data_IF_398696402883
#
_entry.id   IF_398696402883
#
_cell.length_a   1.000
_cell.length_b   1.000
_cell.length_c   1.000
_cell.angle_alpha   90.00
_cell.angle_beta   90.00
_cell.angle_gamma   90.00
#
_symmetry.space_group_name_H-M   'P 1'
#
loop_
_entity.id
_entity.type
_entity.pdbx_description
1 polymer ?
#
# COMPACT_ATOMS: atom_id res chain seq x y z
N UNK A 1 36.90 -21.29 39.22
CA UNK A 1 36.33 -21.98 37.88
C UNK A 1 35.15 -21.25 37.48
N UNK A 2 35.48 -20.94 36.07
CA UNK A 2 35.65 -19.69 35.01
C UNK A 2 34.05 -20.27 34.42
N UNK A 3 33.52 -19.90 33.89
CA UNK A 3 32.29 -19.80 33.07
C UNK A 3 30.98 -20.25 33.35
N UNK A 4 30.11 -19.97 33.34
CA UNK A 4 28.71 -19.66 31.89
C UNK A 4 28.37 -18.11 31.48
N UNK A 5 28.70 -18.14 30.19
CA UNK A 5 28.36 -16.59 29.24
C UNK A 5 26.94 -17.15 28.27
N UNK A 6 26.20 -15.71 28.47
CA UNK A 6 24.70 -15.82 27.82
C UNK A 6 23.54 -16.86 28.20
N UNK A 7 22.60 -15.98 28.14
CA UNK A 7 21.26 -15.68 27.58
C UNK A 7 20.83 -14.52 27.49
N UNK A 8 21.64 -13.27 27.05
CA UNK A 8 19.97 -12.13 26.68
C UNK A 8 18.75 -12.63 26.10
N UNK A 9 18.08 -13.28 26.49
CA UNK A 9 16.51 -13.13 25.49
C UNK A 9 15.93 -11.94 25.74
N UNK A 10 16.65 -11.33 24.81
CA UNK A 10 15.32 -10.20 24.44
C UNK A 10 14.29 -10.81 24.09
N UNK A 11 13.04 -10.52 25.28
CA UNK A 11 11.78 -10.20 24.80
C UNK A 11 11.32 -9.23 24.36
N UNK A 12 11.43 -9.10 22.54
CA UNK A 12 11.04 -8.09 22.11
C UNK A 12 9.71 -8.69 21.83
N UNK A 13 8.66 -8.26 23.03
CA UNK A 13 7.19 -8.77 22.97
C UNK A 13 5.60 -7.46 22.35
N UNK A 14 6.13 -7.86 20.52
CA UNK A 14 5.41 -7.16 19.65
C UNK A 14 4.26 -7.13 19.78
N UNK A 15 3.20 -7.74 20.91
CA UNK A 15 2.02 -7.82 21.21
C UNK A 15 1.50 -7.77 22.44
N UNK A 16 2.31 -6.38 23.43
CA UNK A 16 1.77 -5.81 24.31
C UNK A 16 0.38 -4.85 23.81
N UNK A 17 -0.28 -5.39 23.79
CA UNK A 17 -1.83 -4.83 24.03
C UNK A 17 -2.63 -4.19 24.81
N UNK A 18 -2.84 -3.14 24.10
CA UNK A 18 -3.78 -1.84 24.80
C UNK A 18 -4.89 -2.61 24.75
N UNK A 19 -5.67 -2.87 25.75
CA UNK A 19 -7.24 -3.00 26.12
C UNK A 19 -8.09 -2.29 25.53
N UNK A 20 -7.68 -1.38 24.14
CA UNK A 20 -8.60 -0.66 23.31
C UNK A 20 -8.39 -1.31 21.73
N UNK A 21 -7.59 -2.76 21.45
CA UNK A 21 -7.50 -2.66 20.31
C UNK A 21 -8.52 -3.39 19.75
N UNK A 22 -9.78 -2.55 18.88
CA UNK A 22 -10.63 -3.42 18.37
C UNK A 22 -10.35 -4.06 17.08
N UNK A 23 -11.16 -5.33 17.28
CA UNK A 23 -10.98 -6.02 16.12
C UNK A 23 -11.10 -5.88 14.25
N UNK A 24 -11.60 -4.95 14.45
CA UNK A 24 -10.61 -4.37 13.02
C UNK A 24 -9.47 -4.04 12.74
N UNK A 25 -8.10 -4.01 14.40
CA UNK A 25 -6.69 -4.46 13.41
C UNK A 25 -6.56 -5.47 13.65
N UNK A 26 -7.48 -6.87 13.65
CA UNK A 26 -6.65 -8.06 14.06
C UNK A 26 -6.73 -8.68 12.42
N UNK A 27 -8.02 -8.07 11.87
CA UNK A 27 -8.35 -8.48 10.17
C UNK A 27 -7.16 -7.73 9.40
N UNK A 28 -6.89 -6.79 9.23
CA UNK A 28 -5.76 -5.64 8.58
C UNK A 28 -4.76 -6.37 9.10
N UNK A 29 -4.07 -6.68 9.82
CA UNK A 29 -2.83 -7.19 10.25
C UNK A 29 -2.98 -8.43 9.70
N UNK A 30 -3.42 -9.12 9.64
CA UNK A 30 -3.20 -10.96 8.84
C UNK A 30 -3.26 -10.57 7.53
N UNK A 31 -3.86 -9.73 7.09
CA UNK A 31 -4.14 -9.65 5.88
C UNK A 31 -3.19 -8.72 5.06
N UNK A 32 -2.90 -7.77 5.66
CA UNK A 32 -2.25 -6.98 5.58
C UNK A 32 -0.45 -7.47 5.55
N UNK A 33 0.15 -8.51 6.49
CA UNK A 33 1.03 -9.48 6.34
C UNK A 33 0.97 -10.48 5.52
N UNK A 34 0.10 -11.01 4.91
CA UNK A 34 -0.10 -11.59 3.69
C UNK A 34 0.17 -11.16 2.83
N UNK A 35 -0.37 -9.54 2.29
CA UNK A 35 0.32 -9.13 1.23
C UNK A 35 2.14 -8.58 0.94
N UNK A 36 2.47 -8.29 2.32
CA UNK A 36 3.60 -7.97 2.22
C UNK A 36 4.69 -9.11 2.39
N UNK A 37 4.06 -10.59 2.27
CA UNK A 37 5.44 -11.93 2.11
C UNK A 37 6.03 -11.52 0.96
N UNK A 38 7.31 -11.44 0.92
CA UNK A 38 8.27 -11.16 -0.18
C UNK A 38 8.11 -12.04 -1.18
N UNK A 39 7.78 -13.22 -1.00
CA UNK A 39 7.66 -14.12 -2.22
C UNK A 39 6.77 -13.82 -3.11
N UNK A 40 5.58 -12.97 -3.02
CA UNK A 40 4.66 -12.41 -3.86
C UNK A 40 4.28 -11.62 -4.20
N UNK A 41 5.68 -10.40 -4.11
CA UNK A 41 4.88 -8.84 -4.49
C UNK A 41 5.81 -9.18 -6.20
N UNK A 42 4.56 -8.64 -6.80
CA UNK A 42 5.09 -8.51 -8.27
C UNK A 42 6.42 -7.12 -8.37
N UNK A 43 7.26 -7.70 -9.27
CA UNK A 43 8.05 -6.86 -10.06
C UNK A 43 7.97 -5.35 -10.14
N UNK A 44 6.84 -5.38 -11.04
CA UNK A 44 5.92 -3.95 -11.02
C UNK A 44 5.52 -2.77 -10.22
N UNK A 45 5.13 -3.72 -9.12
CA UNK A 45 4.86 -3.59 -7.56
C UNK A 45 5.73 -2.33 -7.03
N UNK A 46 7.12 -3.26 -6.90
CA UNK A 46 8.34 -2.59 -6.32
C UNK A 46 8.85 -1.69 -6.64
N UNK A 47 8.92 -1.71 -7.97
CA UNK A 47 9.46 -0.38 -9.07
C UNK A 47 8.74 0.75 -8.92
N UNK A 48 7.50 0.34 -8.54
CA UNK A 48 6.42 1.28 -8.45
C UNK A 48 6.45 2.50 -7.24
N UNK A 49 6.63 1.66 -6.45
CA UNK A 49 6.80 1.86 -4.70
C UNK A 49 8.07 2.32 -4.57
N UNK A 50 9.52 1.74 -5.13
CA UNK A 50 10.85 2.75 -5.30
C UNK A 50 10.60 4.07 -5.31
N UNK A 51 10.15 4.36 -6.93
CA UNK A 51 10.04 5.15 -7.48
C UNK A 51 9.27 6.20 -6.54
N UNK A 52 8.00 5.69 -5.99
CA UNK A 52 7.34 6.38 -5.27
C UNK A 52 7.83 7.19 -4.24
N UNK A 53 8.67 6.14 -3.32
CA UNK A 53 9.18 6.69 -2.08
C UNK A 53 10.64 7.13 -1.96
N UNK A 54 11.72 6.96 -3.50
CA UNK A 54 12.65 7.75 -4.01
C UNK A 54 12.01 9.24 -4.08
N UNK A 55 11.22 9.38 -4.86
CA UNK A 55 10.66 10.81 -5.28
C UNK A 55 10.12 11.56 -3.96
N UNK A 56 9.18 10.97 -3.18
CA UNK A 56 8.80 11.51 -2.22
C UNK A 56 9.81 12.06 -0.99
N UNK A 57 10.94 11.05 -0.90
CA UNK A 57 12.13 11.35 -0.01
C UNK A 57 13.28 12.34 -0.34
N UNK A 58 13.38 12.81 -1.90
CA UNK A 58 13.91 13.56 -2.46
C UNK A 58 13.21 14.77 -2.57
N UNK A 59 12.32 14.78 -3.73
CA UNK A 59 11.80 15.86 -4.25
C UNK A 59 11.13 16.20 -3.74
N UNK A 60 10.12 15.92 -2.48
CA UNK A 60 8.83 15.67 -2.28
C UNK A 60 7.81 15.98 -3.04
N UNK A 61 6.74 16.01 -2.84
CA UNK A 61 5.66 16.24 -3.99
C UNK A 61 5.61 17.73 -3.76
N UNK A 62 5.58 18.32 -4.93
CA UNK A 62 4.96 19.74 -5.63
C UNK A 62 3.82 20.24 -5.17
N UNK A 63 2.69 21.30 -5.07
CA UNK A 63 1.40 21.21 -5.08
C UNK A 63 1.07 21.21 -5.99
N UNK A 64 1.47 21.26 -7.32
CA UNK A 64 0.68 21.24 -8.65
C UNK A 64 1.09 19.35 -9.33
N UNK A 65 0.82 18.63 -8.20
CA UNK A 65 0.10 17.38 -9.01
C UNK A 65 -0.78 17.14 -9.65
N UNK A 66 -1.31 16.68 -10.91
CA UNK A 66 -2.72 16.86 -11.34
C UNK A 66 -3.30 15.50 -11.06
N UNK A 67 -4.58 15.77 -10.66
CA UNK A 67 -5.24 14.63 -10.88
C UNK A 67 -5.26 13.80 -11.40
N UNK A 68 -6.42 12.71 -11.29
CA UNK A 68 -6.42 11.52 -12.43
C UNK A 68 -7.28 12.11 -13.72
N UNK A 69 -7.08 11.79 -14.99
CA UNK A 69 -7.78 12.17 -16.21
C UNK A 69 -9.39 11.37 -15.73
N UNK A 70 -10.03 12.02 -17.06
CA UNK A 70 -11.38 10.82 -17.25
C UNK A 70 -11.47 9.25 -17.61
N UNK A 71 -10.01 9.37 -18.37
CA UNK A 71 -9.80 8.11 -18.97
C UNK A 71 -9.61 6.83 -17.88
N UNK A 72 -8.75 7.57 -17.22
CA UNK A 72 -7.89 6.36 -15.87
C UNK A 72 -9.06 6.89 -14.96
N UNK A 73 -10.26 7.47 -14.43
CA UNK A 73 -11.46 7.09 -14.17
C UNK A 73 -12.29 5.93 -14.69
N UNK A 74 -12.20 5.67 -15.67
CA UNK A 74 -13.14 5.15 -16.63
C UNK A 74 -12.03 3.49 -16.78
N UNK A 75 -11.10 3.56 -16.50
CA UNK A 75 -10.27 2.47 -16.10
C UNK A 75 -10.35 1.72 -14.71
N UNK A 76 -10.38 2.78 -13.58
CA UNK A 76 -11.12 2.36 -12.38
C UNK A 76 -12.25 1.67 -12.22
N UNK A 77 -13.14 2.26 -12.90
CA UNK A 77 -14.61 2.02 -12.91
C UNK A 77 -14.86 0.68 -13.57
N UNK A 78 -14.24 0.57 -14.91
CA UNK A 78 -14.47 -1.04 -15.63
C UNK A 78 -14.36 -2.08 -14.24
N UNK A 79 -13.17 -2.31 -13.37
CA UNK A 79 -13.27 -3.17 -12.72
C UNK A 79 -13.41 -2.67 -10.97
N UNK A 80 -14.83 -1.97 -10.91
CA UNK A 80 -15.63 -1.58 -9.73
C UNK A 80 -14.76 -0.86 -8.23
N UNK A 81 -14.00 -0.22 -9.22
CA UNK A 81 -12.81 0.36 -7.81
C UNK A 81 -13.24 1.56 -8.01
N UNK A 82 -13.76 2.43 -6.82
CA UNK A 82 -13.49 3.29 -6.57
C UNK A 82 -12.42 4.33 -6.74
N UNK A 83 -12.57 5.70 -6.73
CA UNK A 83 -11.25 6.67 -6.25
C UNK A 83 -10.43 6.54 -5.12
N UNK A 84 -9.24 6.71 -4.70
CA UNK A 84 -8.80 6.89 -3.82
C UNK A 84 -8.95 7.55 -2.08
N UNK A 85 -9.81 8.31 -2.90
CA UNK A 85 -10.55 9.36 -1.63
C UNK A 85 -11.85 8.76 -1.15
N UNK A 86 -12.20 7.81 -1.78
CA UNK A 86 -13.25 7.07 -1.32
C UNK A 86 -13.40 5.47 -0.81
N UNK A 87 -11.65 5.27 -0.86
CA UNK A 87 -11.47 4.18 -0.56
C UNK A 87 -11.07 3.79 0.99
N UNK A 88 -12.28 2.71 1.41
CA UNK A 88 -11.48 2.39 2.74
C UNK A 88 -10.32 1.75 3.05
N UNK A 89 -9.58 2.01 3.86
CA UNK A 89 -8.25 0.97 4.34
C UNK A 89 -8.82 -0.46 3.74
N UNK A 90 -10.11 -1.15 4.07
CA UNK A 90 -10.19 -2.63 4.20
C UNK A 90 -10.19 -2.93 2.25
N UNK A 91 -10.97 -1.72 1.95
CA UNK A 91 -11.16 -2.41 0.69
C UNK A 91 -9.31 -1.90 -0.01
N UNK A 92 -9.02 -0.92 0.06
CA UNK A 92 -7.43 -1.08 -0.47
C UNK A 92 -6.72 -2.11 -0.24
N UNK A 93 -6.74 -2.95 1.32
CA UNK A 93 -6.03 -3.76 1.10
C UNK A 93 -6.36 -5.43 0.25
N UNK A 94 -7.99 -5.24 0.06
CA UNK A 94 -8.46 -6.34 -0.95
C UNK A 94 -8.25 -6.11 -2.59
N UNK A 95 -8.11 -4.41 -3.11
CA UNK A 95 -7.41 -4.45 -4.31
C UNK A 95 -6.16 -4.40 -4.45
N UNK A 96 -5.50 -4.14 -3.27
CA UNK A 96 -3.28 -4.39 -3.72
C UNK A 96 -3.58 -6.12 -3.68
N UNK A 97 -4.31 -7.05 -3.06
CA UNK A 97 -4.53 -8.40 -2.98
C UNK A 97 -4.63 -8.73 -4.70
N UNK A 98 -5.67 -7.92 -4.83
CA UNK A 98 -6.09 -8.18 -6.46
C UNK A 98 -5.45 -8.00 -7.52
N UNK A 99 -4.59 -6.84 -7.44
CA UNK A 99 -3.79 -6.37 -8.36
C UNK A 99 -2.48 -7.61 -8.39
N UNK A 100 -1.90 -7.74 -6.85
CA UNK A 100 -0.61 -9.02 -7.07
C UNK A 100 -0.80 -10.16 -8.02
N UNK A 101 -2.34 -10.09 -7.35
CA UNK A 101 -2.84 -11.96 -7.96
C UNK A 101 -2.61 -11.84 -9.66
N UNK A 102 -3.33 -10.55 -10.18
CA UNK A 102 -3.18 -9.84 -11.58
C UNK A 102 -1.75 -9.79 -12.17
N UNK A 103 -1.02 -9.04 -11.53
CA UNK A 103 0.63 -9.19 -11.83
C UNK A 103 1.17 -10.32 -12.39
N UNK A 104 0.60 -11.36 -11.52
CA UNK A 104 1.70 -12.69 -11.92
C UNK A 104 0.71 -13.60 -12.52
N UNK A 105 -0.16 -13.19 -13.02
CA UNK A 105 -1.50 -13.68 -13.80
C UNK A 105 -0.45 -14.33 -15.18
N UNK A 106 -0.81 -15.13 -16.07
CA UNK A 106 -0.71 -15.64 -17.00
C UNK A 106 -1.51 -14.78 -18.42
N UNK A 107 -2.53 -14.33 -18.00
CA UNK A 107 -2.99 -13.22 -19.05
C UNK A 107 -2.38 -12.13 -18.94
N UNK A 108 -1.81 -11.22 -20.00
CA UNK A 108 -0.55 -10.76 -20.55
C UNK A 108 -1.94 -9.03 -20.57
N UNK A 109 -3.00 -9.19 -20.95
CA UNK A 109 -3.53 -8.17 -20.57
C UNK A 109 -3.86 -7.89 -19.50
N UNK A 110 -4.35 -8.46 -18.32
CA UNK A 110 -5.16 -8.72 -17.01
C UNK A 110 -3.47 -7.82 -15.99
N UNK A 111 -2.71 -9.01 -16.74
CA UNK A 111 -1.22 -8.17 -16.07
C UNK A 111 -1.53 -6.69 -16.45
N UNK A 112 -1.08 -6.08 -17.85
CA UNK A 112 -0.68 -4.89 -18.32
C UNK A 112 -2.04 -3.77 -17.18
N UNK A 113 -3.20 -4.11 -17.44
CA UNK A 113 -4.39 -3.55 -16.77
C UNK A 113 -4.19 -3.50 -15.25
N UNK A 114 -3.62 -3.99 -14.35
CA UNK A 114 -3.47 -4.11 -13.05
C UNK A 114 -2.20 -3.90 -12.82
N UNK A 115 -1.02 -3.09 -13.35
CA UNK A 115 -0.02 -2.35 -13.60
C UNK A 115 -0.31 -1.14 -13.65
N UNK A 116 -1.12 -0.64 -14.80
CA UNK A 116 -2.21 0.78 -14.80
C UNK A 116 -2.48 1.23 -13.86
N UNK A 117 -3.54 0.24 -13.63
CA UNK A 117 -4.04 0.67 -12.30
C UNK A 117 -3.24 1.04 -11.05
N UNK A 118 -2.16 0.43 -10.61
CA UNK A 118 -1.42 0.75 -9.17
C UNK A 118 -0.37 2.35 -9.68
N UNK A 119 -0.60 2.30 -10.95
CA UNK A 119 0.09 3.77 -11.57
C UNK A 119 -0.78 4.55 -11.36
N UNK A 120 -2.08 4.37 -11.57
CA UNK A 120 -3.08 5.17 -11.02
C UNK A 120 -3.53 5.36 -10.06
N UNK A 121 -3.31 4.67 -9.41
CA UNK A 121 -3.41 4.91 -7.71
C UNK A 121 -2.19 5.71 -7.61
N UNK A 122 -1.10 5.63 -7.78
CA UNK A 122 0.16 6.22 -7.17
C UNK A 122 0.31 7.66 -7.80
N UNK A 123 -0.92 7.76 -8.85
CA UNK A 123 -0.94 9.49 -9.35
C UNK A 123 -2.00 10.27 -8.62
N UNK A 124 -3.15 9.22 -8.01
CA UNK A 124 -4.68 9.42 -6.98
C UNK A 124 -3.26 9.76 -5.36
N UNK A 125 -2.24 8.68 -5.09
CA UNK A 125 -1.86 9.63 -4.03
C UNK A 125 -1.12 10.26 -3.74
N UNK A 126 -0.25 10.24 -4.73
CA UNK A 126 0.79 11.54 -5.12
C UNK A 126 -0.23 12.85 -5.07
N UNK A 127 -1.38 13.06 -5.58
CA UNK A 127 -2.47 13.95 -5.53
C UNK A 127 -2.40 14.64 -3.81
N UNK A 128 -2.88 13.38 -3.63
CA UNK A 128 -3.60 13.53 -1.67
C UNK A 128 -2.76 14.05 -0.97
N UNK A 129 -0.99 13.33 -1.09
CA UNK A 129 -0.46 13.83 -0.18
C UNK A 129 0.16 15.09 -0.27
N UNK A 130 0.37 15.51 -1.82
CA UNK A 130 1.04 17.05 -2.08
C UNK A 130 -0.39 18.19 -1.53
N UNK A 131 -1.56 17.67 -1.83
CA UNK A 131 -2.52 18.82 -1.51
C UNK A 131 -3.14 19.13 -0.08
N UNK A 132 -2.91 18.18 0.61
CA UNK A 132 -3.01 17.94 1.95
C UNK A 132 -4.44 18.13 2.40
N UNK A 133 -5.13 18.26 1.65
CA UNK A 133 -6.66 18.81 2.07
C UNK A 133 -7.49 18.25 0.48
N UNK A 134 -7.17 16.70 0.17
CA UNK A 134 -8.17 16.28 -0.27
C UNK A 134 -9.67 16.64 0.57
N UNK A 135 -10.82 16.36 0.32
CA UNK A 135 -11.61 16.51 0.86
C UNK A 135 -12.11 15.26 1.63
N UNK A 136 -11.62 15.01 2.46
CA UNK A 136 -11.61 13.49 2.91
C UNK A 136 -12.77 13.71 4.00
N UNK A 137 -14.04 13.85 3.02
CA UNK A 137 -15.54 13.92 3.89
C UNK A 137 -15.57 13.29 5.15
N UNK A 138 -14.55 12.13 5.13
CA UNK A 138 -15.21 11.38 6.36
C UNK A 138 -13.87 10.48 7.17
N UNK A 139 -13.83 10.29 7.98
CA UNK A 139 -12.35 9.71 8.34
C UNK A 139 -12.27 8.29 8.38
N UNK A 140 -13.58 7.48 7.78
CA UNK A 140 -13.24 6.44 7.56
C UNK A 140 -12.60 6.35 6.07
N UNK A 141 -12.82 7.32 5.27
CA UNK A 141 -11.73 6.54 3.85
C UNK A 141 -10.39 7.15 3.88
N UNK A 142 -9.81 6.01 4.67
CA UNK A 142 -8.34 5.98 4.57
C UNK A 142 -7.38 4.94 3.67
N UNK A 143 -8.01 4.61 2.76
CA UNK A 143 -6.96 3.67 1.74
C UNK A 143 -5.92 4.36 1.05
N UNK A 144 -5.92 5.41 1.39
CA UNK A 144 -4.59 6.28 1.04
C UNK A 144 -3.58 5.98 1.65
N UNK A 145 -3.76 6.11 3.09
CA UNK A 145 -2.72 5.15 4.09
C UNK A 145 -2.46 3.88 4.25
N UNK A 146 -3.35 2.98 3.89
CA UNK A 146 -3.23 1.65 3.51
C UNK A 146 -1.96 1.30 1.86
N UNK A 147 -2.35 2.32 1.36
CA UNK A 147 -1.74 2.41 0.10
C UNK A 147 -0.20 3.00 0.17
N UNK A 148 0.20 3.78 0.83
CA UNK A 148 1.30 4.30 1.36
C UNK A 148 2.35 3.75 1.82
N UNK A 149 1.42 3.18 3.60
CA UNK A 149 2.52 2.08 3.57
C UNK A 149 2.41 0.91 3.14
N UNK A 150 1.93 -0.28 2.26
CA UNK A 150 2.35 -0.96 1.40
C UNK A 150 3.19 -0.39 0.58
N UNK A 151 3.36 0.75 0.12
CA UNK A 151 4.52 1.05 -0.87
C UNK A 151 6.04 1.22 0.26
N UNK A 152 5.86 1.88 1.29
CA UNK A 152 7.12 2.56 2.21
C UNK A 152 7.27 0.55 2.61
N UNK A 153 7.04 -0.41 2.63
CA UNK A 153 7.15 -1.77 2.90
C UNK A 153 7.59 -2.63 2.02
N UNK A 154 7.10 -2.36 0.73
CA UNK A 154 7.54 -3.25 -0.36
C UNK A 154 8.78 -2.90 -0.77
N UNK A 155 8.98 -1.42 -0.65
CA UNK A 155 10.41 -0.24 -1.28
C UNK A 155 11.62 -0.97 -0.27
N UNK A 156 11.60 -1.47 1.34
CA UNK A 156 12.65 -2.37 1.81
C UNK A 156 13.00 -3.58 1.09
N UNK A 157 12.38 -3.95 -0.03
CA UNK A 157 12.67 -5.08 -0.09
C UNK A 157 14.18 -5.02 -1.34
N UNK A 158 14.98 -5.32 -1.11
CA UNK A 158 16.16 -5.78 -1.83
C UNK A 158 16.24 -6.98 -2.61
N UNK A 159 15.92 -7.57 -3.60
CA UNK A 159 16.99 -8.54 -4.23
C UNK A 159 18.19 -8.69 -3.75
#
# INVERSE_FOLDING_TARGET
MPEDIIEKKSNFDLTSRSAFSREEEVFTSRSYAALLAKNIIPYSHRKIADNYVIVKRIFKFQAVMSRISNAEKSMLAKYDFNTLEFTTVKQMYEELALLQKWSVSGDEKLKADADLILEIRTKELKFIVANRYANISNEIYKGYLALENYFQEISKYND
#
